data_IF_810263246255
#
_entry.id   IF_810263246255
#
_cell.length_a   1.000
_cell.length_b   1.000
_cell.length_c   1.000
_cell.angle_alpha   90.00
_cell.angle_beta   90.00
_cell.angle_gamma   90.00
#
_symmetry.space_group_name_H-M   'P 1'
#
loop_
_entity.id
_entity.type
_entity.pdbx_description
1 polymer ?
#
# COMPACT_ATOMS: atom_id res chain seq x y z
N UNK A 1 -22.88 -10.87 3.76
CA UNK A 1 -21.60 -11.77 4.05
C UNK A 1 -20.75 -11.27 5.23
N UNK A 2 -20.43 -11.85 5.74
CA UNK A 2 -19.89 -11.65 7.12
C UNK A 2 -18.21 -11.61 7.16
N UNK A 3 -17.06 -10.44 7.82
CA UNK A 3 -16.00 -11.12 8.36
C UNK A 3 -16.16 -11.69 9.86
N UNK A 4 -15.95 -13.06 9.90
CA UNK A 4 -16.39 -13.67 11.75
C UNK A 4 -14.99 -13.72 12.38
N UNK A 5 -13.89 -13.37 11.72
CA UNK A 5 -12.22 -12.99 12.70
C UNK A 5 -11.61 -12.16 11.73
N UNK A 6 -10.32 -11.95 12.65
CA UNK A 6 -9.80 -11.33 12.12
C UNK A 6 -8.47 -11.09 11.02
N UNK A 7 -8.50 -12.33 11.01
CA UNK A 7 -7.59 -13.42 10.02
C UNK A 7 -7.95 -13.33 8.66
N UNK A 8 -6.98 -13.19 7.61
CA UNK A 8 -7.04 -12.96 6.08
C UNK A 8 -7.90 -13.84 5.21
N UNK A 9 -8.54 -15.61 6.24
CA UNK A 9 -9.24 -16.83 5.75
C UNK A 9 -10.23 -16.69 6.81
N UNK A 10 -10.91 -15.70 7.34
CA UNK A 10 -11.64 -15.69 8.35
C UNK A 10 -12.75 -14.98 8.11
N UNK A 11 -12.98 -14.92 6.46
CA UNK A 11 -14.62 -14.51 5.70
C UNK A 11 -15.18 -15.25 4.68
N UNK A 12 -15.97 -14.87 4.30
CA UNK A 12 -16.66 -15.76 3.12
C UNK A 12 -15.83 -15.67 1.57
N UNK A 13 -15.57 -13.69 1.70
CA UNK A 13 -15.04 -13.29 -0.08
C UNK A 13 -13.36 -13.72 -0.11
N UNK A 14 -13.24 -14.25 1.05
CA UNK A 14 -11.76 -14.80 0.82
C UNK A 14 -11.88 -15.79 0.49
N UNK A 15 -12.74 -16.71 1.09
CA UNK A 15 -13.11 -18.18 0.59
C UNK A 15 -13.90 -18.33 -0.17
N UNK A 16 -14.37 -17.68 -1.03
CA UNK A 16 -15.21 -17.86 -2.44
C UNK A 16 -13.90 -17.36 -3.55
N UNK A 17 -13.55 -16.88 -3.52
CA UNK A 17 -12.25 -16.37 -3.76
C UNK A 17 -11.12 -17.60 -4.23
N UNK A 18 -10.65 -18.28 -3.16
CA UNK A 18 -10.80 -19.78 -3.61
C UNK A 18 -10.69 -20.37 -4.41
N UNK A 19 -12.00 -20.41 -4.89
CA UNK A 19 -12.39 -20.93 -6.15
C UNK A 19 -11.59 -20.76 -6.99
N UNK A 20 -11.37 -18.94 -7.74
CA UNK A 20 -10.78 -18.54 -8.82
C UNK A 20 -9.47 -18.96 -8.26
N UNK A 21 -8.87 -18.85 -7.50
CA UNK A 21 -7.42 -19.60 -7.42
C UNK A 21 -7.12 -20.99 -7.84
N UNK A 22 -8.09 -21.93 -7.56
CA UNK A 22 -8.00 -23.26 -7.69
C UNK A 22 -8.18 -23.55 -9.25
N UNK A 23 -9.44 -22.44 -10.05
CA UNK A 23 -9.60 -22.46 -11.16
C UNK A 23 -8.65 -22.16 -11.99
N UNK A 24 -8.27 -20.64 -11.61
CA UNK A 24 -7.09 -19.87 -13.04
C UNK A 24 -5.57 -19.87 -12.34
N UNK A 25 -5.85 -20.45 -11.26
CA UNK A 25 -4.09 -20.90 -10.56
C UNK A 25 -3.50 -19.39 -10.28
N UNK A 26 -2.27 -19.02 -10.49
CA UNK A 26 -1.27 -18.12 -9.75
C UNK A 26 -1.89 -16.59 -10.99
N UNK A 27 -2.87 -16.57 -12.17
CA UNK A 27 -3.15 -15.63 -12.80
C UNK A 27 -4.52 -15.07 -12.23
N UNK A 28 -5.38 -15.28 -11.38
CA UNK A 28 -6.45 -15.15 -10.69
C UNK A 28 -5.89 -14.11 -9.39
N UNK A 29 -4.99 -14.74 -9.04
CA UNK A 29 -3.76 -13.96 -7.82
C UNK A 29 -3.89 -12.91 -8.49
N UNK A 30 -2.82 -13.08 -9.56
CA UNK A 30 -1.68 -11.50 -9.83
C UNK A 30 -3.19 -10.78 -10.18
N UNK A 31 -4.48 -10.72 -10.89
CA UNK A 31 -5.25 -9.96 -12.07
C UNK A 31 -6.06 -9.67 -10.43
N UNK A 32 -6.25 -10.08 -9.50
CA UNK A 32 -7.23 -9.57 -7.81
C UNK A 32 -6.12 -8.50 -7.56
N UNK A 33 -4.97 -8.97 -7.34
CA UNK A 33 -3.83 -7.61 -6.82
C UNK A 33 -3.50 -6.70 -7.48
N UNK A 34 -3.47 -6.79 -8.99
CA UNK A 34 -3.52 -5.88 -9.83
C UNK A 34 -4.61 -5.00 -9.50
N UNK A 35 -5.86 -5.58 -10.12
CA UNK A 35 -7.24 -4.85 -10.09
C UNK A 35 -7.24 -3.83 -8.38
N UNK A 36 -6.67 -4.57 -7.45
CA UNK A 36 -6.90 -3.76 -6.44
C UNK A 36 -5.90 -2.82 -5.70
N UNK A 37 -4.73 -2.99 -6.54
CA UNK A 37 -3.09 -2.28 -6.29
C UNK A 37 -3.73 -1.24 -7.38
N UNK A 38 -4.56 -0.68 -8.11
CA UNK A 38 -4.91 -0.07 -9.27
C UNK A 38 -5.88 1.14 -9.21
N UNK A 39 -6.63 0.51 -7.80
CA UNK A 39 -8.20 1.17 -7.78
C UNK A 39 -7.73 2.65 -7.70
N UNK A 40 -8.05 3.21 -7.58
CA UNK A 40 -7.86 4.92 -7.52
C UNK A 40 -8.17 5.33 -5.99
N UNK A 41 -7.59 5.88 -5.40
CA UNK A 41 -7.36 6.72 -4.27
C UNK A 41 -9.13 7.00 -3.55
N UNK A 42 -9.36 7.86 -4.43
CA UNK A 42 -10.79 8.43 -4.72
C UNK A 42 -11.80 7.58 -4.63
N UNK A 43 -11.52 6.61 -5.42
CA UNK A 43 -12.65 5.32 -5.67
C UNK A 43 -13.00 4.82 -4.20
N UNK A 44 -14.28 3.94 -4.16
CA UNK A 44 -14.58 3.36 -3.31
C UNK A 44 -14.33 1.69 -3.41
N UNK A 45 -12.95 1.09 -2.44
CA UNK A 45 -12.84 -0.33 -2.57
C UNK A 45 -13.74 -1.22 -1.63
N UNK A 46 -14.51 -1.98 -2.36
CA UNK A 46 -15.86 -2.99 -1.93
C UNK A 46 -14.81 -3.46 -0.65
N UNK A 47 -15.45 -3.89 0.33
CA UNK A 47 -15.17 -5.09 1.49
C UNK A 47 -14.47 -6.40 0.87
N UNK A 48 -15.65 -7.33 -0.01
CA UNK A 48 -15.24 -8.55 -0.54
C UNK A 48 -13.54 -8.72 -1.65
N UNK A 49 -13.26 -7.60 -2.67
CA UNK A 49 -11.77 -7.14 -2.78
C UNK A 49 -10.72 -7.05 -2.32
N UNK A 50 -11.59 -5.97 -0.95
CA UNK A 50 -10.28 -5.84 -0.09
C UNK A 50 -9.81 -7.36 0.73
N UNK A 51 -11.12 -7.71 1.21
CA UNK A 51 -10.31 -9.13 2.34
C UNK A 51 -10.19 -10.28 1.29
N UNK A 52 -10.16 -10.54 -0.30
CA UNK A 52 -9.79 -11.29 -0.98
C UNK A 52 -8.17 -11.03 -1.34
N UNK A 53 -8.02 -9.31 -1.79
CA UNK A 53 -6.54 -9.52 -1.85
C UNK A 53 -6.08 -9.53 -0.61
N UNK A 54 -6.13 -9.11 0.46
CA UNK A 54 -5.28 -9.63 1.86
C UNK A 54 -5.16 -10.98 2.05
N UNK A 55 -5.95 -12.24 1.88
CA UNK A 55 -5.60 -13.47 1.72
C UNK A 55 -4.77 -14.25 0.70
N UNK A 56 -4.98 -13.30 -0.95
CA UNK A 56 -3.77 -13.67 -2.22
C UNK A 56 -2.53 -12.96 -1.56
N UNK A 57 -2.15 -11.71 -0.62
CA UNK A 57 -0.96 -11.33 0.20
C UNK A 57 -0.55 -12.34 0.82
N UNK A 58 -1.72 -13.01 1.87
CA UNK A 58 -1.01 -14.01 2.42
C UNK A 58 -0.30 -15.08 1.68
N UNK A 59 -0.57 -15.38 0.78
CA UNK A 59 -0.48 -17.05 -0.22
C UNK A 59 1.09 -16.20 -0.65
N UNK A 60 1.04 -15.08 -1.25
CA UNK A 60 2.54 -14.27 -1.97
C UNK A 60 3.55 -14.44 -0.92
N UNK A 61 3.09 -14.01 0.16
CA UNK A 61 4.22 -14.24 1.38
C UNK A 61 4.46 -15.80 1.89
N UNK A 62 3.35 -16.54 1.95
CA UNK A 62 3.71 -17.82 2.52
C UNK A 62 4.30 -18.64 1.23
N UNK A 63 4.56 -18.26 -0.12
CA UNK A 63 5.00 -19.09 -1.20
C UNK A 63 6.62 -18.53 -1.22
N UNK A 64 6.88 -17.32 -0.07
CA UNK A 64 8.18 -16.67 -0.01
C UNK A 64 8.77 -17.56 0.98
N UNK A 65 7.89 -18.38 1.45
CA UNK A 65 8.47 -19.22 3.12
C UNK A 65 8.31 -18.31 4.20
N UNK A 66 7.55 -16.71 4.18
CA UNK A 66 7.01 -16.17 5.21
C UNK A 66 5.27 -16.02 5.58
N UNK A 67 5.35 -16.96 7.08
CA UNK A 67 3.85 -17.20 7.09
C UNK A 67 2.76 -18.24 6.60
N UNK A 68 3.58 -19.34 6.28
CA UNK A 68 2.88 -20.72 5.74
C UNK A 68 1.97 -21.13 7.08
N UNK A 69 1.95 -20.92 8.42
CA UNK A 69 1.31 -21.09 9.36
C UNK A 69 0.03 -20.40 9.71
N UNK A 70 -0.31 -19.30 8.69
CA UNK A 70 -1.56 -18.93 8.75
C UNK A 70 -2.63 -18.88 7.65
N UNK A 71 -2.11 -20.01 6.98
CA UNK A 71 -2.37 -20.66 5.64
C UNK A 71 -3.85 -21.27 6.22
N UNK A 72 -4.63 -21.88 5.48
CA UNK A 72 -5.83 -22.82 5.58
C UNK A 72 -5.01 -24.02 5.20
N UNK A 73 -5.26 -25.27 5.55
CA UNK A 73 -4.80 -26.37 4.54
C UNK A 73 -4.90 -26.79 3.52
N UNK A 74 -5.95 -25.74 2.88
CA UNK A 74 -6.43 -26.13 1.14
C UNK A 74 -5.63 -25.10 0.66
N UNK A 75 -5.49 -24.27 1.08
CA UNK A 75 -4.22 -23.01 0.78
C UNK A 75 -2.94 -23.72 0.67
N UNK A 76 -2.65 -24.59 1.74
CA UNK A 76 -1.47 -25.01 1.39
C UNK A 76 -1.78 -26.03 0.85
N UNK A 77 -1.92 -27.12 0.61
CA UNK A 77 -2.17 -28.35 -0.16
C UNK A 77 -2.13 -27.63 -2.08
N UNK A 78 -2.98 -26.54 -1.67
CA UNK A 78 -2.73 -25.90 -3.32
C UNK A 78 -1.06 -25.16 -3.63
N UNK A 79 -0.35 -24.71 -2.50
CA UNK A 79 0.77 -24.28 -3.13
C UNK A 79 1.32 -25.56 -3.10
N UNK A 80 1.83 -26.35 -2.08
CA UNK A 80 2.40 -27.28 -2.39
C UNK A 80 2.22 -28.03 -3.91
N UNK A 81 0.93 -28.31 -4.08
CA UNK A 81 0.65 -28.77 -5.62
C UNK A 81 0.99 -28.13 -6.66
N UNK A 82 0.78 -26.87 -6.67
CA UNK A 82 0.99 -26.10 -7.85
C UNK A 82 2.69 -25.14 -8.08
N UNK A 83 3.54 -25.20 -6.73
CA UNK A 83 4.38 -24.56 -6.53
C UNK A 83 4.99 -23.29 -7.66
N UNK A 84 4.22 -22.89 -7.56
CA UNK A 84 3.41 -21.33 -8.07
C UNK A 84 4.68 -20.32 -8.33
N UNK A 85 5.29 -20.10 -9.45
CA UNK A 85 6.69 -19.40 -9.66
C UNK A 85 6.36 -17.75 -9.42
N UNK A 86 6.48 -17.42 -8.59
CA UNK A 86 6.16 -16.32 -7.61
C UNK A 86 7.39 -15.17 -7.92
N UNK A 87 7.74 -14.44 -8.67
CA UNK A 87 8.61 -13.65 -8.74
C UNK A 87 8.66 -12.00 -8.00
N UNK A 88 9.86 -11.36 -7.89
CA UNK A 88 9.87 -9.51 -6.99
C UNK A 88 8.66 -8.93 -7.27
N UNK A 89 8.33 -8.64 -8.55
CA UNK A 89 7.18 -8.07 -9.21
C UNK A 89 5.92 -8.60 -8.07
N UNK A 90 5.89 -9.64 -8.23
CA UNK A 90 4.17 -10.12 -7.52
C UNK A 90 4.11 -9.62 -5.75
N UNK A 91 5.52 -9.45 -5.39
CA UNK A 91 5.55 -9.14 -3.64
C UNK A 91 5.41 -7.08 -4.06
N UNK A 92 5.81 -6.67 -4.51
CA UNK A 92 5.37 -5.30 -4.98
C UNK A 92 3.71 -5.57 -5.28
N UNK A 93 3.78 -6.04 -6.50
CA UNK A 93 2.39 -5.93 -6.28
C UNK A 93 1.66 -6.01 -5.14
N UNK A 94 1.89 -7.12 -4.53
CA UNK A 94 1.09 -7.72 -3.19
C UNK A 94 1.56 -6.38 -1.80
N UNK A 95 2.48 -5.98 -1.68
CA UNK A 95 2.53 -4.52 -0.99
C UNK A 95 1.72 -3.63 -1.64
N UNK A 96 1.32 -3.27 -2.46
CA UNK A 96 0.90 -2.09 -2.98
C UNK A 96 -1.06 -2.06 -3.01
N UNK A 97 -1.34 -3.73 -3.66
CA UNK A 97 -2.78 -4.00 -3.35
C UNK A 97 -3.12 -3.88 -1.50
N UNK A 98 -2.09 -3.98 -0.56
CA UNK A 98 -2.38 -4.34 0.75
C UNK A 98 -2.38 -2.58 1.20
N UNK A 99 -1.45 -1.94 0.46
CA UNK A 99 -0.96 -0.61 1.07
C UNK A 99 -2.77 0.44 0.53
N UNK A 100 -3.38 -0.69 -0.35
CA UNK A 100 -4.62 0.24 -0.59
C UNK A 100 -6.04 -0.56 0.20
N UNK A 101 -5.93 -1.47 0.24
CA UNK A 101 -7.12 -1.68 1.13
C UNK A 101 -6.65 -1.30 2.61
N UNK A 102 -5.56 -0.74 3.36
CA UNK A 102 -5.56 0.23 4.43
C UNK A 102 -5.51 1.44 4.44
N UNK A 103 -5.20 2.52 3.07
CA UNK A 103 -5.91 3.60 2.53
C UNK A 103 -7.15 4.12 3.04
N UNK A 104 -7.74 5.36 2.76
CA UNK A 104 -8.72 5.85 2.74
C UNK A 104 -9.60 5.36 1.88
N UNK A 105 -11.18 5.05 1.74
CA UNK A 105 -12.14 5.00 0.73
C UNK A 105 -11.83 3.43 0.55
N UNK A 106 -12.05 2.99 2.07
CA UNK A 106 -12.02 0.84 1.93
C UNK A 106 -13.05 0.64 3.09
N UNK A 107 -14.17 -0.31 2.68
CA UNK A 107 -14.75 -0.62 3.16
C UNK A 107 -14.66 -1.89 4.17
N UNK A 108 -13.50 -2.36 3.96
CA UNK A 108 -13.05 -3.51 4.96
C UNK A 108 -11.97 -2.83 6.00
N UNK A 109 -11.46 -1.86 5.91
CA UNK A 109 -10.77 -0.59 6.52
C UNK A 109 -11.55 0.06 7.42
N UNK A 110 -12.80 0.50 7.00
CA UNK A 110 -13.95 1.29 7.84
C UNK A 110 -14.61 0.37 8.84
N UNK A 111 -14.84 -1.01 8.32
CA UNK A 111 -15.13 -2.09 9.11
C UNK A 111 -14.59 -2.52 10.27
N UNK A 112 -13.16 -2.63 10.46
CA UNK A 112 -12.40 -2.76 11.42
C UNK A 112 -11.85 -1.53 12.24
N UNK A 113 -12.00 -0.43 11.82
CA UNK A 113 -11.81 0.81 12.65
C UNK A 113 -13.23 1.86 13.27
N UNK A 114 -14.29 0.75 12.88
CA UNK A 114 -15.58 1.10 13.77
C UNK A 114 -15.51 0.78 15.57
N UNK A 115 -13.87 0.37 15.92
CA UNK A 115 -14.08 -0.44 16.76
C UNK A 115 -12.59 0.29 17.70
N UNK A 116 -11.71 0.57 16.92
CA UNK A 116 -10.75 1.21 17.03
C UNK A 116 -9.83 1.09 16.24
N UNK A 117 -8.65 2.11 16.12
CA UNK A 117 -7.57 2.61 14.98
C UNK A 117 -6.24 1.38 15.88
N UNK A 118 -6.71 0.73 17.03
CA UNK A 118 -5.49 -0.19 17.39
C UNK A 118 -6.28 -1.37 17.59
N UNK A 119 -6.48 -1.99 16.35
CA UNK A 119 -7.49 -3.44 16.27
C UNK A 119 -6.68 -4.09 15.78
N UNK A 120 -7.07 -5.57 16.64
CA UNK A 120 -5.98 -7.04 16.18
C UNK A 120 -5.93 -6.78 14.62
N UNK A 121 -6.67 -6.46 13.77
CA UNK A 121 -6.31 -6.11 12.39
C UNK A 121 -5.53 -5.54 12.19
N UNK A 122 -5.55 -4.22 12.49
CA UNK A 122 -4.32 -3.56 11.90
C UNK A 122 -2.79 -3.88 11.84
N UNK A 123 -2.79 -5.10 13.35
CA UNK A 123 -1.49 -5.07 13.92
C UNK A 123 -1.35 -6.75 12.79
N UNK A 124 -2.30 -7.21 12.43
CA UNK A 124 -2.19 -8.63 11.43
C UNK A 124 -1.75 -8.01 9.94
N UNK A 125 -2.49 -7.13 9.24
CA UNK A 125 -1.95 -6.40 8.41
C UNK A 125 -0.86 -5.66 8.24
N UNK A 126 -0.05 -5.38 9.34
CA UNK A 126 1.11 -4.54 9.42
C UNK A 126 2.09 -5.97 9.41
N UNK A 127 2.14 -6.45 9.93
CA UNK A 127 2.98 -8.48 10.21
C UNK A 127 2.85 -8.79 8.63
N UNK A 128 2.06 -8.86 8.16
CA UNK A 128 1.50 -9.04 6.38
C UNK A 128 2.53 -8.18 5.69
N UNK A 129 2.62 -7.07 6.16
CA UNK A 129 3.42 -5.62 4.80
C UNK A 129 5.13 -6.06 5.54
N UNK A 130 5.33 -6.41 6.74
CA UNK A 130 6.61 -6.61 6.93
C UNK A 130 7.07 -8.09 6.32
N UNK A 131 6.38 -9.33 6.10
CA UNK A 131 6.08 -10.75 5.79
C UNK A 131 6.59 -10.18 3.90
N UNK A 132 5.89 -9.42 3.54
CA UNK A 132 6.02 -9.45 2.20
C UNK A 132 7.56 -8.14 2.01
N UNK A 133 7.59 -7.80 2.77
CA UNK A 133 9.36 -6.87 2.80
C UNK A 133 8.54 -5.24 2.45
N UNK A 134 7.94 -4.80 2.89
CA UNK A 134 7.41 -3.53 2.35
C UNK A 134 7.90 -3.10 3.76
N UNK A 135 8.17 -1.80 3.70
CA UNK A 135 8.84 -0.71 4.69
C UNK A 135 7.28 0.83 5.31
N UNK A 136 6.28 0.04 4.75
CA UNK A 136 5.29 1.10 4.97
C UNK A 136 4.75 0.47 6.15
N UNK A 137 5.02 2.13 6.65
CA UNK A 137 4.06 2.42 8.48
C UNK A 137 2.97 2.05 8.32
N UNK A 138 1.85 0.89 8.73
CA UNK A 138 0.40 0.82 8.85
C UNK A 138 0.43 1.61 9.83
N UNK A 139 -0.63 3.56 10.04
CA UNK A 139 -1.20 3.84 10.89
C UNK A 139 -0.50 5.33 10.46
N UNK A 140 0.85 5.32 9.19
CA UNK A 140 1.01 7.12 9.07
C UNK A 140 0.02 6.95 8.50
N UNK A 141 -0.77 8.13 8.13
CA UNK A 141 -1.71 8.54 7.34
C UNK A 141 -1.47 8.48 6.51
N UNK A 142 -2.17 7.59 5.10
CA UNK A 142 -1.64 7.82 4.03
C UNK A 142 -1.65 9.14 3.25
N UNK A 143 -1.00 9.71 3.08
CA UNK A 143 -0.87 11.60 2.78
C UNK A 143 -0.89 11.63 0.92
N UNK A 144 -1.45 10.54 0.55
CA UNK A 144 -1.68 10.50 -0.87
C UNK A 144 -2.67 11.84 -1.48
N UNK A 145 -3.56 12.82 -0.45
CA UNK A 145 -4.16 14.21 -1.02
C UNK A 145 -3.87 15.07 0.37
N UNK A 146 -3.17 14.58 1.38
CA UNK A 146 -2.31 15.53 2.52
C UNK A 146 -2.30 16.88 1.50
N UNK A 147 -2.97 18.13 1.40
CA UNK A 147 -2.24 19.33 0.93
C UNK A 147 -1.17 19.36 1.84
N UNK A 148 -0.14 19.90 1.06
CA UNK A 148 1.58 19.90 1.72
C UNK A 148 1.17 21.50 2.67
N UNK A 149 1.86 20.99 3.32
CA UNK A 149 1.19 21.76 4.25
C UNK A 149 2.39 23.28 4.17
N UNK A 150 1.89 24.18 4.96
CA UNK A 150 2.98 25.96 4.85
C UNK A 150 4.02 24.97 5.70
N UNK A 151 4.33 24.54 6.45
CA UNK A 151 5.77 24.17 7.32
C UNK A 151 6.41 23.02 6.15
N UNK A 152 6.13 22.18 5.35
CA UNK A 152 6.64 21.52 4.53
C UNK A 152 7.53 22.31 3.10
N UNK A 153 6.53 23.74 2.46
CA UNK A 153 7.08 23.91 1.96
C UNK A 153 7.98 25.12 2.97
N UNK A 154 7.63 25.68 3.95
CA UNK A 154 8.83 26.49 4.31
C UNK A 154 10.55 25.36 4.96
N UNK A 155 10.37 24.68 4.95
CA UNK A 155 11.41 23.52 5.15
C UNK A 155 11.56 23.49 4.12
N UNK A 156 11.51 23.33 2.46
CA UNK A 156 12.47 23.07 1.57
C UNK A 156 12.11 24.43 1.14
N UNK A 157 12.04 25.46 1.31
CA UNK A 157 12.28 26.95 1.08
C UNK A 157 13.89 27.39 2.10
N UNK A 158 13.77 26.96 3.45
CA UNK A 158 14.50 27.23 4.34
C UNK A 158 15.95 26.22 3.98
N UNK A 159 15.90 24.89 3.64
CA UNK A 159 16.82 24.25 3.02
C UNK A 159 17.28 24.66 2.30
N UNK A 160 16.39 24.86 0.54
CA UNK A 160 17.01 25.43 -0.36
C UNK A 160 18.38 26.51 0.21
N UNK A 161 17.61 27.77 0.72
CA UNK A 161 18.88 28.43 1.20
C UNK A 161 19.83 28.09 1.93
N UNK A 162 19.72 27.84 2.74
CA UNK A 162 21.06 26.98 3.67
C UNK A 162 21.77 26.00 2.91
N UNK A 163 21.79 25.96 1.54
CA UNK A 163 22.37 25.52 0.37
C UNK A 163 22.94 27.00 -0.48
N UNK A 164 22.41 27.48 -0.69
CA UNK A 164 22.80 28.71 -1.10
C UNK A 164 22.21 28.79 -2.32
N UNK A 165 21.07 28.02 -2.88
CA UNK A 165 19.98 27.87 -3.97
C UNK A 165 18.96 28.45 -4.11
N UNK A 166 18.88 29.67 -4.71
CA UNK A 166 18.29 30.71 -4.29
C UNK A 166 16.99 30.66 -5.64
N UNK A 167 15.66 29.85 -5.48
CA UNK A 167 14.63 30.06 -5.94
C UNK A 167 14.09 31.21 -6.91
N UNK A 168 14.38 31.22 -8.36
CA UNK A 168 13.47 32.44 -9.30
C UNK A 168 12.24 32.85 -8.55
N UNK A 169 11.43 33.65 -8.92
CA UNK A 169 9.60 34.29 -9.20
C UNK A 169 9.10 33.41 -9.20
N UNK A 170 9.55 32.44 -10.05
CA UNK A 170 8.89 31.15 -10.94
C UNK A 170 8.47 30.15 -9.89
N UNK A 171 9.73 29.59 -9.56
CA UNK A 171 10.27 28.35 -8.83
C UNK A 171 9.46 28.46 -7.49
N UNK A 172 9.82 29.98 -7.32
CA UNK A 172 9.12 29.91 -5.86
C UNK A 172 7.77 30.03 -5.64
N UNK A 173 7.27 31.08 -6.79
CA UNK A 173 5.37 30.45 -6.72
C UNK A 173 4.59 29.36 -7.39
N UNK A 174 5.60 28.67 -7.67
CA UNK A 174 5.68 27.01 -8.05
C UNK A 174 5.29 26.14 -6.47
N UNK A 175 6.13 26.35 -5.87
CA UNK A 175 6.34 25.93 -4.37
C UNK A 175 5.42 25.92 -3.92
N UNK A 176 4.76 27.91 -3.97
CA UNK A 176 4.07 27.86 -2.84
C UNK A 176 2.49 27.16 -3.35
N UNK A 177 2.18 26.85 -4.64
CA UNK A 177 0.95 26.72 -5.39
C UNK A 177 0.92 25.27 -5.18
N UNK A 178 1.82 24.81 -4.98
CA UNK A 178 1.49 23.18 -4.92
C UNK A 178 0.98 23.00 -3.66
N UNK A 179 -0.21 22.04 -3.91
CA UNK A 179 -0.98 21.96 -2.67
C UNK A 179 -0.62 20.16 -2.84
N UNK A 180 0.50 19.50 -3.48
CA UNK A 180 0.66 18.10 -3.28
C UNK A 180 2.11 17.58 -2.58
N UNK A 181 1.27 17.35 -1.37
CA UNK A 181 2.73 17.16 -0.16
C UNK A 181 3.63 15.67 -0.99
N UNK A 182 3.11 15.22 -1.24
CA UNK A 182 3.83 14.31 -2.14
C UNK A 182 4.84 14.58 -2.83
N UNK A 183 4.56 15.25 -3.57
CA UNK A 183 5.33 16.52 -4.28
C UNK A 183 6.54 17.55 -4.37
N UNK A 184 5.91 18.04 -3.03
CA UNK A 184 6.93 18.71 -2.03
C UNK A 184 7.95 17.75 -0.94
N UNK A 185 7.41 17.04 -0.89
CA UNK A 185 8.50 16.02 -0.10
C UNK A 185 9.53 15.52 -1.41
N UNK A 186 8.93 15.19 -2.43
CA UNK A 186 9.92 14.49 -3.44
C UNK A 186 11.12 15.84 -3.80
N UNK A 187 10.55 16.77 -3.89
CA UNK A 187 11.65 17.80 -3.63
C UNK A 187 12.05 18.09 -2.88
N UNK A 188 12.14 18.09 -1.47
CA UNK A 188 12.71 18.11 -0.26
C UNK A 188 13.76 16.83 -0.61
N UNK A 189 13.52 15.88 -0.87
CA UNK A 189 14.32 14.58 -1.06
C UNK A 189 15.35 14.79 -1.93
N UNK A 190 15.07 15.13 -3.03
CA UNK A 190 16.21 15.70 -4.09
C UNK A 190 17.20 16.98 -4.01
N UNK A 191 16.42 17.94 -2.67
CA UNK A 191 17.23 19.53 -2.41
C UNK A 191 18.28 18.56 -1.80
N UNK A 192 18.23 17.58 -1.28
CA UNK A 192 20.01 17.10 -0.58
C UNK A 192 20.69 16.76 -1.33
N UNK A 193 20.89 16.68 -2.41
CA UNK A 193 21.76 15.96 -3.68
C UNK A 193 21.94 17.11 -4.98
N UNK A 194 20.57 17.34 -5.32
CA UNK A 194 20.69 18.34 -6.43
C UNK A 194 21.33 19.67 -6.42
N UNK A 195 22.47 20.08 -7.40
CA UNK A 195 22.69 21.07 -8.02
C UNK A 195 22.20 22.44 -8.00
N UNK A 196 20.66 22.56 -8.13
CA UNK A 196 20.17 23.92 -8.77
C UNK A 196 18.58 23.79 -8.11
N UNK A 197 18.07 24.75 -8.04
CA UNK A 197 16.42 24.61 -7.77
C UNK A 197 15.86 23.53 -9.02
N UNK A 198 16.24 23.79 -10.14
CA UNK A 198 15.45 23.56 -11.34
C UNK A 198 15.26 22.09 -11.11
N UNK A 199 16.80 21.36 -11.00
CA UNK A 199 16.95 19.97 -10.62
C UNK A 199 16.14 19.48 -9.42
N UNK A 200 16.24 20.43 -8.51
CA UNK A 200 14.79 19.73 -7.62
C UNK A 200 13.11 19.63 -8.22
N UNK A 201 13.02 20.70 -8.82
CA UNK A 201 11.61 20.66 -9.11
C UNK A 201 10.93 19.82 -10.20
N UNK A 202 12.29 19.81 -11.01
CA UNK A 202 11.53 19.49 -12.59
C UNK A 202 12.48 18.00 -12.66
N UNK A 203 13.40 17.41 -11.72
CA UNK A 203 13.80 15.99 -11.67
C UNK A 203 12.84 14.76 -11.14
#
# INVERSE_FOLDING_TARGET
MGAWGEKAFENDSALDWLADLEAEGVDALRDLLASVADTDDEEYLDVDDGAAAIAAAEIVAAARGRGRDRLTKEVIAWLDGNAPDLVAEDLVLACRAVERVVAGNSELRELWEEGSSDSPWHADVRTLLERLGSTARIGAPQRAHEKASETEKQALLTFLHARGLEPTKEQLARIVASENAAEVRGWLARALLAPSVAAVLDG
#
